data_IF_098671133451
#
_entry.id   IF_098671133451
#
_cell.length_a   1.000
_cell.length_b   1.000
_cell.length_c   1.000
_cell.angle_alpha   90.00
_cell.angle_beta   90.00
_cell.angle_gamma   90.00
#
_symmetry.space_group_name_H-M   'P 1'
#
loop_
_entity.id
_entity.type
_entity.pdbx_description
1 polymer ?
#
# COMPACT_ATOMS: atom_id res chain seq x y z
N UNK A 1 -4.14 15.22 14.95
CA UNK A 1 -4.96 14.96 15.95
C UNK A 1 -3.69 15.04 17.17
N UNK A 2 -3.78 15.49 18.07
CA UNK A 2 -2.72 15.96 19.12
C UNK A 2 -3.14 14.79 20.21
N UNK A 3 -4.74 14.37 20.34
CA UNK A 3 -5.26 13.29 21.17
C UNK A 3 -4.76 11.50 20.94
N UNK A 4 -4.61 11.15 19.65
CA UNK A 4 -3.63 10.09 19.26
C UNK A 4 -2.41 9.85 20.46
N UNK A 5 -2.47 8.49 20.79
CA UNK A 5 -1.20 8.29 21.35
C UNK A 5 -0.52 7.46 20.09
N UNK A 6 -1.25 6.40 19.55
CA UNK A 6 -0.79 5.70 18.60
C UNK A 6 -1.95 5.25 16.88
N UNK A 7 -1.12 5.64 16.34
CA UNK A 7 -1.97 4.99 14.66
C UNK A 7 -1.14 4.57 13.59
N UNK A 8 -1.31 3.80 12.77
CA UNK A 8 -1.08 3.43 11.79
C UNK A 8 -0.48 4.42 10.54
N UNK A 9 0.54 4.53 10.35
CA UNK A 9 0.68 5.56 9.54
C UNK A 9 1.48 4.80 8.20
N UNK A 10 1.49 5.18 6.78
CA UNK A 10 2.27 4.68 5.99
C UNK A 10 3.97 5.81 5.98
N UNK A 11 5.06 4.97 5.45
CA UNK A 11 6.15 4.91 5.96
C UNK A 11 6.89 6.54 4.82
N UNK A 12 5.83 6.46 3.80
CA UNK A 12 5.64 7.52 2.88
C UNK A 12 5.52 8.79 3.46
N UNK A 13 4.63 9.49 3.84
CA UNK A 13 4.13 10.72 4.20
C UNK A 13 4.90 10.86 5.40
N UNK A 14 5.19 9.35 6.47
CA UNK A 14 5.78 10.01 7.56
C UNK A 14 7.30 10.39 7.31
N UNK A 15 8.36 9.92 6.59
CA UNK A 15 9.67 10.69 5.52
C UNK A 15 9.44 11.71 5.67
N UNK A 16 8.50 12.09 4.48
CA UNK A 16 7.74 13.83 4.07
C UNK A 16 7.85 14.18 4.96
N UNK A 17 7.32 14.12 6.01
CA UNK A 17 6.82 14.98 7.34
C UNK A 17 7.72 15.39 8.53
N UNK A 18 8.82 14.71 8.29
CA UNK A 18 10.31 14.82 9.29
C UNK A 18 10.38 14.06 10.26
N UNK A 19 9.31 12.82 10.12
CA UNK A 19 9.83 11.27 10.75
C UNK A 19 9.55 11.44 12.03
N UNK A 20 8.74 12.32 12.59
CA UNK A 20 8.61 12.55 13.66
C UNK A 20 7.94 11.66 15.04
N UNK A 21 7.41 10.34 14.53
CA UNK A 21 6.48 9.57 15.00
C UNK A 21 7.25 8.26 14.94
N UNK A 22 7.66 7.66 16.45
CA UNK A 22 7.93 6.22 16.44
C UNK A 22 7.66 5.15 16.13
N UNK A 23 8.30 4.67 15.47
CA UNK A 23 7.60 2.67 15.01
C UNK A 23 7.08 2.08 16.16
N UNK A 24 6.21 1.78 16.33
CA UNK A 24 5.94 0.30 17.60
C UNK A 24 6.08 -0.82 16.85
N UNK A 25 5.45 -1.26 16.31
CA UNK A 25 5.65 -2.48 15.28
C UNK A 25 4.91 -2.46 14.13
N UNK A 26 4.77 -3.11 13.08
CA UNK A 26 4.30 -3.49 12.09
C UNK A 26 3.70 -4.58 11.55
N UNK A 27 2.42 -5.10 11.13
CA UNK A 27 1.74 -6.09 10.52
C UNK A 27 2.52 -7.03 9.99
N UNK A 28 2.51 -8.55 10.02
CA UNK A 28 2.84 -9.54 8.86
C UNK A 28 1.87 -9.83 8.21
N UNK A 29 2.07 -9.77 7.38
CA UNK A 29 0.55 -10.22 6.17
C UNK A 29 0.45 -11.86 6.09
N UNK A 30 -0.82 -12.46 6.27
CA UNK A 30 -0.59 -13.96 6.16
C UNK A 30 -0.36 -14.20 4.83
N UNK A 31 -0.15 -13.28 3.56
CA UNK A 31 -0.68 -13.58 2.26
C UNK A 31 0.89 -13.98 1.90
N UNK A 32 1.29 -14.71 0.66
CA UNK A 32 2.25 -15.15 0.59
C UNK A 32 3.64 -14.67 -0.33
N UNK A 33 2.93 -13.03 -1.40
CA UNK A 33 4.16 -12.08 -1.50
C UNK A 33 4.52 -11.63 0.19
N UNK A 34 4.01 -11.66 1.15
CA UNK A 34 4.46 -10.88 2.13
C UNK A 34 6.08 -12.20 3.40
N UNK A 35 6.00 -13.30 2.49
CA UNK A 35 6.64 -13.99 2.66
C UNK A 35 7.30 -14.40 4.40
N UNK A 36 6.33 -14.05 5.46
CA UNK A 36 6.86 -14.09 7.01
C UNK A 36 6.89 -12.37 7.44
N UNK A 37 7.13 -11.44 6.09
CA UNK A 37 7.76 -10.18 6.71
C UNK A 37 6.82 -9.66 6.58
N UNK A 38 7.19 -8.01 7.31
CA UNK A 38 6.31 -6.66 7.32
C UNK A 38 6.49 -6.17 6.28
N UNK A 39 6.50 -6.82 5.23
CA UNK A 39 5.88 -5.57 3.89
C UNK A 39 4.32 -5.76 3.01
N UNK A 40 4.30 -4.95 2.09
CA UNK A 40 3.44 -4.95 1.51
C UNK A 40 3.56 -4.70 -0.11
N UNK A 41 2.45 -5.14 -1.40
CA UNK A 41 3.05 -4.15 -2.41
C UNK A 41 1.69 -3.22 -2.97
N UNK A 42 1.88 -2.84 -4.21
CA UNK A 42 0.82 -2.16 -5.00
C UNK A 42 0.18 -3.55 -5.64
N UNK A 43 -0.95 -3.80 -6.25
CA UNK A 43 -1.48 -4.88 -6.86
C UNK A 43 -2.06 -3.64 -8.10
N UNK A 44 -1.85 -3.75 -9.49
CA UNK A 44 -2.53 -3.05 -10.39
C UNK A 44 -3.36 -3.81 -10.47
N UNK A 45 -4.76 -3.58 -11.01
CA UNK A 45 -6.03 -4.04 -10.53
C UNK A 45 -7.35 -3.49 -11.42
N UNK A 46 -7.99 -4.89 -12.42
CA UNK A 46 -8.92 -4.40 -13.34
C UNK A 46 -9.56 -4.96 -13.50
N UNK A 47 -11.09 -4.42 -14.48
CA UNK A 47 -12.49 -5.87 -13.97
C UNK A 47 -12.14 -7.08 -14.37
N UNK A 48 -12.48 -7.69 -13.70
CA UNK A 48 -12.13 -9.14 -13.79
C UNK A 48 -12.71 -9.50 -15.07
N UNK A 49 -13.93 -9.26 -15.65
CA UNK A 49 -14.76 -9.53 -16.70
C UNK A 49 -13.99 -8.25 -17.81
N UNK A 50 -13.15 -7.93 -18.13
CA UNK A 50 -12.14 -7.05 -19.18
C UNK A 50 -11.21 -7.84 -20.04
N UNK A 51 -11.12 -7.28 -20.85
CA UNK A 51 -10.22 -7.83 -21.82
C UNK A 51 -8.50 -7.76 -21.28
N UNK A 52 -8.85 -7.09 -20.24
CA UNK A 52 -7.07 -6.59 -20.46
C UNK A 52 -6.38 -7.77 -19.04
N UNK A 53 -5.04 -8.51 -19.68
CA UNK A 53 -4.72 -9.29 -19.15
C UNK A 53 -3.53 -9.47 -18.53
N UNK A 54 -2.94 -7.95 -18.98
CA UNK A 54 -1.62 -7.37 -18.46
C UNK A 54 -1.76 -5.86 -18.17
N UNK A 55 -0.59 -5.00 -17.75
CA UNK A 55 -0.68 -3.88 -17.32
C UNK A 55 -0.69 -2.82 -18.32
N UNK A 56 0.01 -3.42 -19.60
CA UNK A 56 0.83 -2.71 -20.72
C UNK A 56 -0.85 -2.37 -21.52
N UNK A 57 -1.42 -3.49 -21.33
CA UNK A 57 -3.03 -3.64 -21.95
C UNK A 57 -4.04 -2.62 -21.88
N UNK A 58 -3.73 -1.68 -20.70
CA UNK A 58 -4.48 -0.87 -20.02
C UNK A 58 -3.51 0.91 -20.31
N UNK A 59 -2.59 0.61 -21.39
CA UNK A 59 -1.93 1.92 -21.86
C UNK A 59 -3.14 2.77 -22.50
N UNK A 60 -3.18 3.81 -22.38
CA UNK A 60 -4.00 4.73 -22.78
C UNK A 60 -5.62 4.72 -22.49
N UNK A 61 -5.47 4.10 -21.80
CA UNK A 61 -6.79 4.26 -21.13
C UNK A 61 -7.39 5.02 -19.66
N UNK A 62 -8.20 5.15 -18.79
CA UNK A 62 -8.17 5.86 -17.60
C UNK A 62 -7.79 4.86 -16.30
N UNK A 63 -6.47 6.01 -15.77
CA UNK A 63 -6.38 5.37 -14.57
C UNK A 63 -6.60 5.85 -13.09
N UNK A 64 -7.17 5.00 -12.30
CA UNK A 64 -7.03 6.03 -10.99
C UNK A 64 -6.17 5.51 -10.11
N UNK A 65 -6.33 6.56 -8.88
CA UNK A 65 -5.25 6.56 -8.10
C UNK A 65 -6.05 7.22 -6.69
N UNK A 66 -5.28 7.13 -5.41
CA UNK A 66 -5.80 7.53 -4.14
C UNK A 66 -5.51 8.86 -4.02
N UNK A 67 -4.07 8.80 -3.50
CA UNK A 67 -3.90 10.40 -2.96
C UNK A 67 -2.37 10.67 -3.63
N UNK A 68 -2.15 11.32 -3.86
CA UNK A 68 -0.46 11.67 -4.20
C UNK A 68 1.04 11.53 -3.01
N UNK A 69 0.14 11.45 -2.03
CA UNK A 69 1.14 11.45 -0.14
C UNK A 69 1.25 9.88 0.18
N UNK A 70 0.29 8.72 -0.72
CA UNK A 70 0.15 7.42 -0.72
C UNK A 70 1.07 6.99 -1.19
N UNK A 71 1.91 5.79 -0.43
CA UNK A 71 3.29 4.95 -1.66
C UNK A 71 2.30 3.78 -1.66
N UNK A 72 1.56 3.15 -1.72
CA UNK A 72 0.92 2.00 -2.36
C UNK A 72 -0.44 2.84 -3.37
N UNK A 73 -0.65 3.90 -3.25
CA UNK A 73 -1.31 4.67 -3.98
C UNK A 73 -1.07 5.49 -4.80
N UNK A 74 0.10 5.95 -4.97
CA UNK A 74 0.64 6.51 -5.85
C UNK A 74 2.40 6.63 -6.12
N UNK A 75 2.92 6.12 -5.15
CA UNK A 75 4.25 6.62 -5.57
C UNK A 75 4.84 5.48 -5.71
N UNK A 76 4.85 4.06 -5.36
CA UNK A 76 5.11 2.90 -5.76
C UNK A 76 4.60 2.48 -7.15
N UNK A 77 3.24 2.79 -7.36
CA UNK A 77 2.87 2.53 -8.92
C UNK A 77 3.65 3.66 -9.63
N UNK A 78 4.02 4.90 -9.79
CA UNK A 78 4.51 5.45 -10.64
C UNK A 78 6.06 4.80 -10.44
N UNK A 79 6.82 4.29 -9.86
CA UNK A 79 8.11 3.92 -9.57
C UNK A 79 7.92 3.00 -11.00
N UNK A 80 6.97 1.97 -10.72
CA UNK A 80 6.76 0.89 -11.59
C UNK A 80 6.80 1.12 -12.91
N UNK A 81 5.67 2.11 -13.07
CA UNK A 81 5.21 2.49 -14.49
C UNK A 81 6.33 3.30 -15.08
N UNK A 82 7.66 3.86 -14.75
CA UNK A 82 8.51 4.50 -15.05
C UNK A 82 9.67 3.09 -16.00
N UNK A 83 9.48 1.91 -15.32
CA UNK A 83 9.76 0.86 -16.36
C UNK A 83 9.45 0.86 -18.06
N UNK A 84 7.76 1.06 -17.78
CA UNK A 84 7.10 1.55 -18.90
C UNK A 84 7.20 2.24 -20.13
N UNK A 85 7.80 3.38 -19.17
CA UNK A 85 7.60 4.59 -20.43
C UNK A 85 8.67 4.65 -20.96
N UNK A 86 7.78 4.76 -22.73
CA UNK A 86 9.12 4.93 -23.28
C UNK A 86 9.89 6.16 -23.87
N UNK A 87 11.22 6.04 -24.64
CA UNK A 87 12.04 7.22 -24.65
C UNK A 87 10.80 8.99 -25.25
N UNK A 88 9.98 8.56 -25.78
CA UNK A 88 9.71 9.48 -26.50
C UNK A 88 8.49 10.14 -25.22
N UNK A 89 8.64 9.80 -24.06
CA UNK A 89 8.38 10.82 -22.70
C UNK A 89 6.54 10.84 -23.40
N UNK A 90 5.56 10.22 -23.90
CA UNK A 90 3.75 10.24 -24.05
C UNK A 90 3.63 9.53 -22.52
N UNK A 91 3.12 10.44 -22.61
CA UNK A 91 1.64 9.89 -21.32
C UNK A 91 1.23 8.27 -21.26
N UNK A 92 1.57 7.41 -20.58
CA UNK A 92 0.94 5.88 -20.45
C UNK A 92 -0.34 5.82 -20.54
N UNK A 93 -1.32 6.77 -19.32
CA UNK A 93 -2.59 6.76 -19.71
C UNK A 93 -3.46 7.86 -20.36
N UNK A 94 -4.24 7.87 -20.62
CA UNK A 94 -5.19 8.40 -21.61
C UNK A 94 -6.38 9.78 -20.73
N UNK A 95 -6.67 9.33 -19.49
CA UNK A 95 -7.24 10.25 -18.45
C UNK A 95 -6.54 9.58 -17.02
N UNK A 96 -6.97 10.77 -16.25
CA UNK A 96 -6.14 10.31 -14.64
C UNK A 96 -7.76 10.42 -13.78
N UNK A 97 -7.61 9.49 -12.93
CA UNK A 97 -8.95 9.68 -12.05
C UNK A 97 -8.77 9.30 -10.53
N UNK A 98 -8.54 11.11 -10.02
CA UNK A 98 -8.17 11.01 -8.51
C UNK A 98 -8.40 12.43 -8.08
N UNK A 99 -7.57 12.74 -7.12
CA UNK A 99 -7.49 11.43 -5.82
C UNK A 99 -8.79 10.83 -5.31
N UNK A 100 -8.88 9.58 -5.31
CA UNK A 100 -10.43 9.00 -4.90
C UNK A 100 -10.19 8.76 -3.05
N UNK A 101 -8.82 8.98 -2.69
CA UNK A 101 -8.73 9.37 -1.04
C UNK A 101 -8.06 7.88 -0.32
N UNK A 102 -9.14 6.53 -0.63
CA UNK A 102 -8.89 5.52 -0.11
C UNK A 102 -8.82 4.05 -1.10
N UNK A 103 -8.11 3.08 -0.90
CA UNK A 103 -7.89 1.57 -2.06
C UNK A 103 -9.39 1.49 -1.81
N UNK A 104 -10.46 1.69 -1.34
CA UNK A 104 -11.67 1.01 -1.30
C UNK A 104 -12.14 1.93 -3.05
N UNK A 105 -11.99 3.17 -2.84
CA UNK A 105 -12.74 4.06 -3.77
C UNK A 105 -12.14 3.58 -4.96
N UNK A 106 -10.87 3.76 -5.07
CA UNK A 106 -9.97 2.95 -6.55
C UNK A 106 -10.78 1.65 -6.72
N UNK A 107 -10.89 0.49 -6.28
CA UNK A 107 -11.42 -0.82 -6.06
C UNK A 107 -13.15 -0.06 -6.92
N UNK A 108 -13.88 0.20 -6.29
CA UNK A 108 -15.38 1.15 -6.66
C UNK A 108 -15.26 1.36 -8.04
N UNK A 109 -13.87 2.68 -7.94
CA UNK A 109 -14.22 3.13 -9.89
C UNK A 109 -13.81 2.02 -10.29
N UNK A 110 -12.96 1.39 -10.13
CA UNK A 110 -12.71 -0.08 -11.01
C UNK A 110 -13.55 -0.44 -11.56
N UNK A 111 -14.45 -1.19 -10.33
CA UNK A 111 -15.64 -1.91 -10.85
C UNK A 111 -16.65 -1.70 -11.56
N UNK A 112 -16.89 -0.27 -11.65
CA UNK A 112 -18.43 0.78 -11.86
C UNK A 112 -17.95 1.28 -13.21
N UNK A 113 -16.34 1.13 -13.48
CA UNK A 113 -16.35 1.73 -15.16
C UNK A 113 -15.54 2.87 -15.12
N UNK A 114 -15.64 3.51 -13.96
CA UNK A 114 -15.44 5.04 -13.84
C UNK A 114 -13.39 5.14 -14.32
N UNK A 115 -12.90 3.71 -13.89
CA UNK A 115 -11.62 4.24 -14.21
C UNK A 115 -11.32 2.27 -14.51
N UNK A 116 -10.18 2.13 -15.58
CA UNK A 116 -10.43 0.84 -16.59
C UNK A 116 -8.79 -0.01 -15.57
N UNK A 117 -8.09 0.86 -14.57
CA UNK A 117 -7.29 0.46 -13.69
C UNK A 117 -6.72 1.41 -12.93
N UNK A 118 -6.65 0.31 -11.66
CA UNK A 118 -5.64 1.54 -10.54
C UNK A 118 -4.74 0.52 -9.58
N UNK A 119 -4.32 1.13 -8.61
CA UNK A 119 -3.53 0.46 -7.78
C UNK A 119 -4.17 0.50 -6.36
N UNK A 120 -3.79 -0.91 -5.92
CA UNK A 120 -4.48 -1.39 -4.67
C UNK A 120 -3.26 -1.60 -3.82
N UNK A 121 -3.27 -1.15 -2.05
CA UNK A 121 -2.70 -1.66 -1.01
C UNK A 121 -2.85 -3.11 -0.92
N UNK A 122 -2.15 -4.22 -1.68
CA UNK A 122 -2.22 -5.72 -1.39
C UNK A 122 -2.76 -5.72 0.04
N UNK A 123 -2.54 -5.53 1.00
CA UNK A 123 -3.12 -5.93 2.71
C UNK A 123 -4.31 -5.46 2.43
N UNK A 124 -4.44 -3.62 2.47
CA UNK A 124 -6.14 -3.37 2.39
C UNK A 124 -7.10 -4.71 1.31
N UNK A 125 -6.42 -4.99 0.21
CA UNK A 125 -6.79 -5.95 -0.87
C UNK A 125 -7.24 -7.15 0.16
N UNK A 126 -6.48 -7.90 0.22
CA UNK A 126 -6.67 -9.07 1.27
C UNK A 126 -7.96 -8.81 2.52
N UNK A 127 -7.51 -7.62 3.13
CA UNK A 127 -8.87 -7.54 4.19
C UNK A 127 -10.44 -7.29 3.05
N UNK A 128 -10.02 -6.72 1.89
CA UNK A 128 -11.37 -6.59 1.64
C UNK A 128 -11.75 -8.02 0.62
N UNK A 129 -10.92 -8.94 0.42
CA UNK A 129 -11.23 -10.08 -0.26
C UNK A 129 -11.46 -11.13 0.84
N UNK A 130 -11.84 -10.62 2.25
CA UNK A 130 -12.33 -11.36 3.19
C UNK A 130 -13.23 -11.11 3.51
N UNK A 131 -13.10 -9.44 3.80
CA UNK A 131 -14.71 -9.15 4.09
C UNK A 131 -15.39 -8.60 3.31
N UNK A 132 -15.24 -8.59 2.22
CA UNK A 132 -16.18 -7.93 1.03
C UNK A 132 -16.20 -8.81 -0.28
N UNK A 133 -16.03 -9.90 -0.35
CA UNK A 133 -15.79 -10.85 -1.10
C UNK A 133 -16.42 -10.41 -2.50
N UNK A 134 -17.81 -9.57 -2.07
CA UNK A 134 -18.75 -10.07 -3.66
C UNK A 134 -17.73 -8.51 -4.26
N UNK A 135 -17.15 -7.63 -3.82
CA UNK A 135 -16.97 -6.84 -3.92
C UNK A 135 -15.58 -6.93 -4.95
N UNK A 136 -14.58 -8.08 -3.88
CA UNK A 136 -12.92 -7.61 -4.70
C UNK A 136 -13.26 -8.69 -5.69
N UNK A 137 -14.03 -10.05 -5.34
CA UNK A 137 -14.27 -10.89 -7.09
C UNK A 137 -14.45 -10.18 -8.33
N UNK A 138 -15.07 -8.71 -8.25
CA UNK A 138 -15.02 -8.14 -9.32
C UNK A 138 -14.12 -7.55 -9.76
N UNK A 139 -12.80 -7.68 -9.53
CA UNK A 139 -11.45 -7.53 -10.31
C UNK A 139 -10.31 -8.61 -9.98
N UNK A 140 -9.41 -8.23 -11.29
CA UNK A 140 -8.26 -9.04 -10.84
C UNK A 140 -6.88 -8.05 -10.76
N UNK A 141 -5.93 -9.06 -10.64
CA UNK A 141 -4.82 -7.99 -10.06
C UNK A 141 -3.79 -8.73 -11.71
N UNK A 142 -3.41 -7.52 -12.62
CA UNK A 142 -2.68 -7.93 -13.79
C UNK A 142 -1.29 -7.57 -13.62
N UNK A 143 -0.86 -6.86 -12.54
CA UNK A 143 0.43 -7.05 -12.42
C UNK A 143 0.69 -6.07 -10.94
N UNK A 144 2.06 -6.24 -10.20
CA UNK A 144 2.29 -5.80 -8.71
C UNK A 144 3.61 -5.32 -8.51
N UNK A 145 3.58 -4.32 -8.01
CA UNK A 145 5.41 -3.46 -7.14
C UNK A 145 5.83 -4.76 -6.54
N UNK A 146 7.47 -4.47 -6.81
CA UNK A 146 8.28 -5.30 -5.33
C UNK A 146 7.57 -4.86 -4.19
N UNK A 147 7.71 -5.75 -3.07
CA UNK A 147 7.16 -5.51 -1.56
C UNK A 147 8.14 -4.61 -1.10
N UNK A 148 7.79 -3.28 -0.27
CA UNK A 148 8.34 -2.88 0.52
C UNK A 148 8.10 -3.06 1.90
N UNK A 149 8.37 -2.05 3.02
CA UNK A 149 7.52 -1.85 4.64
C UNK A 149 6.45 -1.93 4.45
N UNK A 150 5.28 -2.47 5.14
CA UNK A 150 3.93 -1.80 5.63
C UNK A 150 4.25 -1.06 6.40
N UNK A 151 2.72 0.17 6.44
CA UNK A 151 2.37 0.89 6.78
C UNK A 151 2.47 0.50 8.83
N UNK A 152 3.28 1.14 9.69
CA UNK A 152 3.67 0.22 11.08
C UNK A 152 2.16 1.53 12.26
N UNK A 153 2.01 0.53 12.93
CA UNK A 153 1.76 1.55 14.41
C UNK A 153 2.56 2.05 14.53
N UNK A 154 2.63 3.71 14.66
CA UNK A 154 3.20 4.65 15.31
C UNK A 154 2.76 5.53 16.35
N UNK A 155 3.97 5.43 17.55
CA UNK A 155 3.08 6.25 18.93
C UNK A 155 3.89 7.90 18.25
N UNK A 156 2.97 8.90 18.71
CA UNK A 156 3.38 10.28 19.57
C UNK A 156 4.84 10.32 19.84
N UNK A 157 5.04 11.56 19.87
CA UNK A 157 6.06 12.17 20.44
C UNK A 157 5.84 11.83 22.24
N UNK A 158 4.31 11.92 22.65
CA UNK A 158 4.04 12.03 23.55
C UNK A 158 4.16 10.97 24.78
N UNK A 159 4.26 9.82 23.90
CA UNK A 159 4.15 9.01 24.28
C UNK A 159 5.75 7.96 24.99
N UNK A 160 5.61 8.01 25.97
CA UNK A 160 7.21 7.40 26.56
C UNK A 160 7.85 6.15 25.95
N UNK A 161 9.33 6.09 25.54
CA UNK A 161 9.92 4.91 25.18
C UNK A 161 9.68 3.73 26.12
N UNK A 162 9.14 3.63 27.44
CA UNK A 162 8.95 2.41 27.96
C UNK A 162 7.56 1.78 27.78
N UNK A 163 6.44 2.60 27.34
CA UNK A 163 5.25 2.29 27.15
C UNK A 163 5.32 1.66 25.52
N UNK A 164 6.26 2.58 24.54
CA UNK A 164 6.39 1.88 23.39
C UNK A 164 6.96 0.81 23.35
N UNK A 165 8.01 0.14 23.65
CA UNK A 165 8.79 -0.66 24.16
C UNK A 165 7.39 -2.26 24.66
N UNK A 166 6.97 -1.62 25.72
CA UNK A 166 5.77 -2.95 26.09
C UNK A 166 5.19 -2.99 25.11
N UNK A 167 4.56 -2.21 24.08
CA UNK A 167 3.76 -1.98 23.25
C UNK A 167 4.41 -2.97 22.09
N UNK A 168 4.93 -2.85 21.71
CA UNK A 168 5.99 -3.25 20.61
C UNK A 168 6.09 -5.21 20.95
N UNK A 169 6.44 -5.19 22.29
CA UNK A 169 6.98 -6.80 22.90
C UNK A 169 5.22 -7.30 22.86
N UNK A 170 4.53 -6.65 22.99
CA UNK A 170 2.73 -7.43 23.71
C UNK A 170 2.30 -7.33 22.04
N UNK A 171 2.74 -6.63 21.02
CA UNK A 171 2.11 -6.91 19.65
C UNK A 171 2.97 -8.12 18.80
N UNK A 172 4.03 -7.94 19.39
CA UNK A 172 4.54 -8.68 18.55
C UNK A 172 4.37 -10.24 19.39
N UNK A 173 4.17 -10.86 20.28
CA UNK A 173 3.89 -12.17 21.02
C UNK A 173 2.24 -12.47 20.24
N UNK A 174 1.87 -11.85 19.72
CA UNK A 174 -0.07 -12.12 18.99
C UNK A 174 0.54 -13.28 18.56
N UNK A 175 1.05 -13.41 17.74
CA UNK A 175 1.34 -14.60 16.48
C UNK A 175 1.90 -16.23 16.97
N UNK A 176 2.48 -15.83 18.55
CA UNK A 176 2.49 -16.97 19.40
C UNK A 176 1.53 -17.35 20.33
N UNK A 177 0.15 -16.62 20.29
CA UNK A 177 -1.01 -16.50 20.93
C UNK A 177 -2.19 -17.44 20.42
N UNK A 178 -2.35 -18.65 20.54
CA UNK A 178 -3.80 -19.68 20.11
C UNK A 178 -4.81 -19.08 20.14
N UNK A 179 -4.86 -18.23 21.29
CA UNK A 179 -6.46 -17.73 21.67
C UNK A 179 -6.94 -16.82 20.44
N UNK A 180 -5.76 -16.03 20.03
CA UNK A 180 -5.55 -14.66 19.17
C UNK A 180 -5.71 -15.32 18.00
N UNK A 181 -5.88 -16.22 17.20
CA UNK A 181 -5.66 -17.00 16.02
C UNK A 181 -7.42 -16.80 15.11
N UNK A 182 -7.90 -16.65 15.82
CA UNK A 182 -8.72 -16.30 15.05
C UNK A 182 -8.76 -14.99 14.43
N UNK A 183 -8.23 -13.62 15.56
CA UNK A 183 -8.36 -12.71 15.45
C UNK A 183 -7.03 -12.39 14.17
N UNK A 184 -6.06 -12.85 14.38
CA UNK A 184 -5.25 -12.67 13.43
C UNK A 184 -5.75 -13.21 12.21
N UNK A 185 -6.54 -14.73 12.18
CA UNK A 185 -6.88 -15.12 10.67
C UNK A 185 -8.05 -14.07 10.12
N UNK A 186 -8.88 -13.81 10.61
CA UNK A 186 -10.23 -11.99 10.34
C UNK A 186 -9.25 -10.80 10.00
N UNK A 187 -7.88 -10.62 10.77
CA UNK A 187 -6.90 -9.46 10.16
C UNK A 187 -5.87 -9.38 9.06
N UNK A 188 -5.90 -10.82 8.33
CA UNK A 188 -5.20 -11.53 7.47
C UNK A 188 -3.82 -11.24 7.88
N UNK A 189 -3.12 -11.47 9.14
CA UNK A 189 -2.18 -11.08 9.44
C UNK A 189 -1.38 -13.12 10.47
N UNK A 190 -0.13 -12.86 10.41
CA UNK A 190 0.60 -13.70 11.04
C UNK A 190 1.03 -13.42 12.38
N UNK A 191 0.78 -12.05 12.46
CA UNK A 191 1.17 -11.18 13.76
C UNK A 191 1.75 -9.93 13.63
N UNK A 192 2.82 -9.51 14.06
CA UNK A 192 3.81 -7.91 13.88
C UNK A 192 5.00 -8.38 14.50
N UNK A 193 6.04 -7.36 13.97
CA UNK A 193 7.50 -7.53 13.82
C UNK A 193 7.95 -5.91 14.36
N UNK A 194 9.14 -6.64 14.52
CA UNK A 194 9.97 -4.82 14.80
C UNK A 194 10.47 -4.60 13.48
N UNK A 195 9.98 -3.49 12.93
CA UNK A 195 10.88 -2.50 11.53
C UNK A 195 11.76 -1.66 11.90
N UNK A 196 12.98 -1.94 11.49
CA UNK A 196 14.07 -0.56 11.40
C UNK A 196 13.40 0.63 10.25
N UNK A 197 13.08 2.10 11.08
CA UNK A 197 12.98 3.26 10.36
C UNK A 197 13.46 3.56 8.98
N UNK A 198 14.55 3.17 9.29
CA UNK A 198 15.79 3.07 7.78
C UNK A 198 15.16 2.33 6.70
N UNK A 199 14.50 1.57 6.69
CA UNK A 199 13.84 0.02 5.60
C UNK A 199 12.96 1.40 4.81
N UNK A 200 12.38 2.10 5.32
CA UNK A 200 11.51 3.28 4.81
C UNK A 200 12.04 4.04 3.66
N UNK A 201 13.19 4.40 3.88
CA UNK A 201 14.10 5.47 2.74
C UNK A 201 13.70 4.67 1.27
N UNK A 202 13.13 3.14 1.00
CA UNK A 202 13.09 2.73 -0.27
C UNK A 202 12.00 3.81 -1.16
N UNK A 203 10.94 4.15 -0.49
CA UNK A 203 10.34 5.03 -0.57
C UNK A 203 10.42 6.63 -1.29
N UNK A 204 11.55 7.16 -0.50
CA UNK A 204 12.21 8.01 -1.09
C UNK A 204 12.79 8.05 -2.58
N UNK A 205 13.30 6.74 -2.23
CA UNK A 205 14.74 6.62 -3.49
C UNK A 205 13.41 6.24 -4.83
N UNK A 206 12.49 5.12 -4.46
CA UNK A 206 11.96 4.90 -5.98
C UNK A 206 11.39 6.69 -5.96
N UNK A 207 10.72 7.69 -5.53
CA UNK A 207 10.11 8.70 -6.05
C UNK A 207 10.82 9.76 -6.53
N UNK A 208 12.54 9.37 -5.97
CA UNK A 208 13.71 10.38 -6.78
C UNK A 208 14.13 9.78 -8.34
N UNK A 209 14.07 8.34 -8.14
CA UNK A 209 14.00 7.44 -9.41
C UNK A 209 13.10 7.98 -10.37
N UNK A 210 11.80 7.46 -9.92
CA UNK A 210 10.59 7.94 -10.90
C UNK A 210 10.65 10.16 -11.60
N UNK A 211 11.09 10.47 -10.62
CA UNK A 211 11.17 11.97 -10.96
C UNK A 211 12.19 12.27 -12.34
N UNK A 212 13.54 11.65 -11.30
CA UNK A 212 15.00 11.40 -12.74
C UNK A 212 14.25 10.88 -13.90
N UNK A 213 13.27 9.92 -13.75
CA UNK A 213 13.04 9.40 -15.26
C UNK A 213 11.86 10.20 -16.09
N UNK A 214 11.42 11.47 -15.41
CA UNK A 214 10.44 12.48 -15.95
C UNK A 214 9.12 11.33 -15.56
N UNK A 215 8.61 10.71 -14.57
CA UNK A 215 7.18 11.02 -14.23
C UNK A 215 7.11 10.88 -12.96
N UNK A 216 7.33 12.71 -12.65
CA UNK A 216 7.08 13.42 -11.54
C UNK A 216 5.59 13.32 -11.53
N UNK A 217 4.54 13.04 -12.18
CA UNK A 217 3.50 12.43 -12.30
C UNK A 217 2.68 11.47 -13.03
N UNK A 218 2.11 10.55 -12.49
CA UNK A 218 1.12 9.58 -13.19
C UNK A 218 0.72 10.22 -14.58
N UNK A 219 0.90 9.98 -15.61
CA UNK A 219 0.50 10.75 -16.73
C UNK A 219 -0.33 9.53 -17.84
#
# INVERSE_FOLDING_TARGET
RTDLACTFMCGWPWLRHGATHRIVAAPVPSADYAQGRPVYCSHFIVRADSAFTRLEDTFGRRFAYTIEDSHSGYNAPRHHLMQCRGADGRALFGEIVGPLTTPRRVLEAVVEGRADVGPQDSFAFDLMSRHLPELASRVRIVASTEPVPIPALMASNGVSPAVIETLAAALCSVGERPELAGLSADLCIRGFARLDPASYAIAETWAREAEARGLATIR
#
